data_IF_219405183789
#
_entry.id   IF_219405183789
#
_cell.length_a   1.000
_cell.length_b   1.000
_cell.length_c   1.000
_cell.angle_alpha   90.00
_cell.angle_beta   90.00
_cell.angle_gamma   90.00
#
_symmetry.space_group_name_H-M   'P 1'
#
loop_
_entity.id
_entity.type
_entity.pdbx_description
1 polymer ?
#
# COMPACT_ATOMS: atom_id res chain seq x y z
N UNK A 1 2.05 26.76 58.99
CA UNK A 1 2.86 27.67 59.98
C UNK A 1 3.53 28.66 58.66
N UNK A 2 3.06 29.55 58.28
CA UNK A 2 3.92 31.41 57.74
C UNK A 2 3.55 31.04 56.13
N UNK A 3 3.60 31.87 55.01
CA UNK A 3 3.21 33.13 55.05
C UNK A 3 3.35 33.76 53.50
N UNK A 4 2.26 34.52 53.03
CA UNK A 4 2.01 35.61 52.27
C UNK A 4 2.82 35.74 51.21
N UNK A 5 1.37 35.38 50.08
CA UNK A 5 0.83 36.74 49.14
C UNK A 5 1.40 37.38 47.96
N UNK A 6 0.83 38.04 47.06
CA UNK A 6 0.62 39.25 46.40
C UNK A 6 1.16 39.10 44.84
N UNK A 7 0.47 39.38 43.74
CA UNK A 7 -0.04 40.05 43.20
C UNK A 7 -1.14 40.30 41.62
N UNK A 8 -2.01 39.91 41.64
CA UNK A 8 -3.12 40.39 40.15
C UNK A 8 -2.34 41.18 38.98
N UNK A 9 -2.69 40.97 38.21
CA UNK A 9 -3.30 42.04 37.02
C UNK A 9 -3.77 41.67 35.57
N UNK A 10 -5.00 41.40 35.38
CA UNK A 10 -5.66 41.36 34.01
C UNK A 10 -5.03 42.58 33.20
N UNK A 11 -5.16 42.87 31.97
CA UNK A 11 -5.68 44.01 31.02
C UNK A 11 -6.45 43.25 29.87
N UNK A 12 -7.27 43.80 29.29
CA UNK A 12 -8.19 43.51 28.10
C UNK A 12 -7.85 44.75 27.64
N UNK A 13 -7.75 44.68 25.56
CA UNK A 13 -7.95 46.06 25.46
C UNK A 13 -8.37 45.10 23.22
N UNK A 14 -9.55 45.32 23.04
CA UNK A 14 -9.77 44.91 22.01
C UNK A 14 -9.78 46.55 21.12
N UNK A 15 -9.53 46.96 19.76
CA UNK A 15 -10.09 47.62 19.26
C UNK A 15 -9.79 47.82 17.67
N UNK A 16 -10.96 47.82 17.07
CA UNK A 16 -10.97 47.62 15.48
C UNK A 16 -10.83 49.03 14.95
N UNK A 17 -10.29 49.72 13.52
CA UNK A 17 -11.15 50.63 13.22
C UNK A 17 -10.55 51.22 12.17
N UNK A 18 -10.87 51.55 10.97
CA UNK A 18 -9.91 51.86 9.45
C UNK A 18 -10.56 53.76 8.94
N UNK A 19 -10.40 53.95 8.29
CA UNK A 19 -10.29 55.39 7.35
C UNK A 19 -10.56 56.85 8.27
N UNK A 20 -9.89 57.93 7.38
CA UNK A 20 -9.50 58.15 6.43
C UNK A 20 -9.78 59.65 6.57
N UNK A 21 -8.69 60.30 4.90
CA UNK A 21 -8.52 61.57 4.90
C UNK A 21 -7.56 62.58 4.51
N UNK A 22 -7.64 63.26 3.85
CA UNK A 22 -7.51 63.62 2.41
C UNK A 22 -6.46 64.74 1.82
N UNK A 23 -6.84 65.25 0.31
CA UNK A 23 -6.65 66.58 -0.09
C UNK A 23 -6.56 66.16 -1.23
N UNK A 24 -6.62 66.65 -2.89
CA UNK A 24 -6.74 67.84 -3.41
C UNK A 24 -6.20 67.71 -4.28
N UNK A 25 -5.71 67.64 -6.21
CA UNK A 25 -7.34 68.25 -6.73
C UNK A 25 -6.78 68.27 -8.33
N UNK A 26 -8.34 68.39 -8.81
CA UNK A 26 -8.50 68.14 -9.74
C UNK A 26 -7.77 68.54 -10.98
N UNK A 27 -8.08 68.83 -12.42
CA UNK A 27 -8.37 69.31 -13.88
C UNK A 27 -8.85 68.69 -14.76
N UNK A 28 -9.77 69.53 -15.56
CA UNK A 28 -10.86 69.28 -16.45
C UNK A 28 -10.80 69.62 -17.90
N UNK A 29 -12.04 68.62 -18.88
CA UNK A 29 -12.11 69.28 -20.24
C UNK A 29 -12.53 68.04 -21.32
N UNK A 30 -13.79 67.78 -21.32
CA UNK A 30 -14.87 68.08 -22.49
C UNK A 30 -13.97 67.80 -23.93
N UNK A 31 -14.85 66.92 -24.87
CA UNK A 31 -16.13 67.58 -25.55
C UNK A 31 -16.35 66.19 -26.33
N UNK A 32 -17.50 65.95 -27.31
CA UNK A 32 -18.72 65.16 -27.81
C UNK A 32 -18.29 65.36 -29.15
N UNK A 33 -18.47 64.41 -30.20
CA UNK A 33 -19.39 63.99 -30.80
C UNK A 33 -19.51 62.53 -31.77
N UNK A 34 -20.77 62.55 -32.42
CA UNK A 34 -21.67 61.27 -32.52
C UNK A 34 -21.90 60.87 -33.81
N UNK A 35 -21.69 59.71 -34.44
CA UNK A 35 -22.53 59.05 -35.26
C UNK A 35 -21.97 58.20 -37.08
N UNK A 36 -22.18 57.05 -37.31
CA UNK A 36 -22.73 56.26 -37.86
C UNK A 36 -21.60 55.26 -39.48
N UNK A 37 -21.58 54.39 -38.45
CA UNK A 37 -21.47 52.97 -39.97
C UNK A 37 -21.56 52.97 -41.45
N UNK A 38 -20.09 51.77 -41.66
CA UNK A 38 -20.55 51.61 -42.96
C UNK A 38 -19.52 49.90 -42.81
N UNK A 39 -20.38 49.16 -42.82
CA UNK A 39 -20.09 47.15 -42.73
C UNK A 39 -19.32 46.79 -43.69
N UNK A 40 -18.71 46.12 -43.51
CA UNK A 40 -18.02 44.63 -44.60
C UNK A 40 -17.27 44.02 -43.36
N UNK A 41 -17.55 42.61 -43.66
CA UNK A 41 -16.69 40.85 -44.26
C UNK A 41 -15.32 40.47 -42.79
N UNK A 42 -15.59 39.20 -42.26
CA UNK A 42 -15.16 39.08 -41.47
C UNK A 42 -14.17 37.91 -42.21
N UNK A 43 -13.15 38.12 -41.81
CA UNK A 43 -12.00 37.06 -42.35
C UNK A 43 -11.56 36.41 -41.13
N UNK A 44 -11.88 35.69 -40.91
CA UNK A 44 -10.67 34.58 -39.47
C UNK A 44 -9.16 34.75 -39.75
N UNK A 45 -8.40 35.60 -39.27
CA UNK A 45 -7.32 35.83 -38.54
C UNK A 45 -6.69 34.08 -38.24
N UNK A 46 -6.22 33.35 -38.52
CA UNK A 46 -5.06 32.21 -38.12
C UNK A 46 -5.21 32.15 -36.60
N UNK A 47 -5.73 30.62 -36.16
CA UNK A 47 -5.15 30.27 -34.74
C UNK A 47 -4.22 29.90 -35.45
N UNK A 48 -2.88 29.68 -34.64
CA UNK A 48 -1.77 28.78 -34.91
C UNK A 48 -2.58 27.10 -33.99
N UNK A 49 -2.68 26.79 -34.73
CA UNK A 49 -3.09 25.21 -33.74
C UNK A 49 -1.72 24.87 -33.71
N UNK A 50 -0.76 24.80 -32.28
CA UNK A 50 0.02 23.61 -31.97
C UNK A 50 -0.49 22.56 -32.36
N UNK A 51 0.29 21.99 -33.17
CA UNK A 51 -0.09 20.63 -33.37
C UNK A 51 0.36 19.04 -32.12
N UNK A 52 -0.59 19.07 -31.71
CA UNK A 52 -0.85 18.29 -30.24
C UNK A 52 -0.14 16.81 -31.55
N UNK A 53 0.98 16.47 -31.70
CA UNK A 53 1.46 15.59 -32.10
C UNK A 53 0.99 14.43 -31.46
N UNK A 54 0.44 13.30 -30.96
CA UNK A 54 -0.57 11.97 -30.64
C UNK A 54 0.21 11.11 -31.67
N UNK A 55 1.48 10.71 -31.44
CA UNK A 55 1.69 9.88 -31.98
C UNK A 55 1.12 9.03 -30.74
N UNK A 56 -0.04 8.18 -31.24
CA UNK A 56 -0.23 7.07 -30.47
C UNK A 56 0.51 5.97 -30.73
N UNK A 57 1.91 5.63 -29.43
CA UNK A 57 2.77 5.00 -29.46
C UNK A 57 1.94 3.51 -29.26
N UNK A 58 2.60 2.39 -29.98
CA UNK A 58 1.93 1.25 -29.83
C UNK A 58 2.31 0.48 -28.43
N UNK A 59 3.16 1.04 -27.75
CA UNK A 59 3.41 0.40 -26.19
C UNK A 59 3.31 1.91 -25.29
N UNK A 60 3.18 1.32 -24.08
CA UNK A 60 2.90 2.26 -23.06
C UNK A 60 3.74 2.96 -22.60
N UNK A 61 5.06 2.33 -23.31
CA UNK A 61 6.00 3.43 -23.32
C UNK A 61 7.27 3.68 -24.10
N UNK A 62 6.60 4.93 -24.80
CA UNK A 62 7.30 5.43 -26.13
C UNK A 62 8.75 5.42 -26.11
N UNK A 63 9.51 5.90 -25.26
CA UNK A 63 10.26 6.28 -24.86
C UNK A 63 11.81 5.24 -25.23
N UNK A 64 10.88 3.26 -25.00
CA UNK A 64 12.18 2.91 -25.55
C UNK A 64 12.77 2.51 -26.47
N UNK A 65 11.52 3.34 -27.79
CA UNK A 65 11.49 3.27 -28.97
C UNK A 65 13.45 3.81 -29.26
N UNK A 66 14.01 5.14 -28.00
CA UNK A 66 14.85 5.47 -28.28
C UNK A 66 16.11 4.59 -27.68
N UNK A 67 16.61 3.64 -26.82
CA UNK A 67 17.29 2.74 -27.31
C UNK A 67 17.53 2.08 -28.69
N UNK A 68 17.32 2.13 -29.44
CA UNK A 68 17.53 1.53 -31.04
C UNK A 68 17.56 -0.09 -31.06
N UNK A 69 17.07 -0.67 -30.14
CA UNK A 69 17.10 -2.24 -29.64
C UNK A 69 15.42 -2.48 -30.61
N UNK A 70 15.26 -3.54 -31.03
CA UNK A 70 14.03 -4.27 -31.50
C UNK A 70 13.28 -4.21 -30.04
N UNK A 71 12.39 -3.96 -30.28
CA UNK A 71 11.26 -3.84 -28.75
C UNK A 71 10.07 -4.99 -28.88
N UNK A 72 10.02 -5.21 -28.16
CA UNK A 72 8.50 -6.57 -28.44
C UNK A 72 7.65 -6.57 -26.80
N UNK A 73 6.44 -6.06 -27.01
CA UNK A 73 5.62 -6.33 -26.01
C UNK A 73 5.31 -8.14 -25.60
N UNK A 74 5.76 -8.49 -24.41
CA UNK A 74 5.26 -9.89 -24.35
C UNK A 74 4.38 -9.99 -23.30
N UNK A 75 3.84 -9.15 -22.44
CA UNK A 75 3.06 -9.24 -21.78
C UNK A 75 2.11 -8.01 -21.79
N UNK A 76 0.37 -7.55 -21.28
CA UNK A 76 0.02 -6.61 -20.36
C UNK A 76 -0.80 -6.89 -19.88
N UNK A 77 -0.52 -5.58 -18.56
CA UNK A 77 -2.29 -5.82 -17.66
C UNK A 77 -2.63 -4.85 -17.88
N UNK A 78 -4.24 -4.61 -18.03
CA UNK A 78 -4.67 -3.50 -18.57
C UNK A 78 -5.52 -3.38 -17.06
N UNK A 79 -5.81 -4.24 -16.36
CA UNK A 79 -6.47 -4.07 -15.56
C UNK A 79 -6.07 -5.10 -13.63
N UNK A 80 -4.87 -4.49 -13.53
CA UNK A 80 -4.25 -5.14 -12.39
C UNK A 80 -4.81 -5.46 -11.09
N UNK A 81 -5.63 -4.38 -10.73
CA UNK A 81 -6.38 -4.01 -9.39
C UNK A 81 -5.77 -3.59 -8.26
N UNK A 82 -4.29 -3.80 -8.22
CA UNK A 82 -3.68 -3.28 -6.90
C UNK A 82 -3.23 -1.70 -6.98
N UNK A 83 -4.05 -1.89 -5.79
CA UNK A 83 -4.31 -0.32 -4.87
C UNK A 83 -4.01 -0.66 -3.34
N UNK A 84 -3.68 0.90 -2.96
CA UNK A 84 -3.28 0.96 -1.40
C UNK A 84 -3.61 2.47 -1.01
N UNK A 85 -4.56 2.02 0.14
CA UNK A 85 -4.95 3.57 0.70
C UNK A 85 -4.18 3.46 2.19
N UNK A 86 -3.91 4.68 1.75
CA UNK A 86 -3.06 5.20 3.17
C UNK A 86 -3.35 6.52 4.12
N UNK A 87 -4.89 6.37 4.58
CA UNK A 87 -5.38 7.43 5.73
C UNK A 87 -5.36 8.46 4.86
N UNK A 88 -6.41 8.24 3.63
CA UNK A 88 -6.90 9.36 2.83
C UNK A 88 -5.45 9.66 1.14
N UNK A 89 -4.57 9.12 1.40
CA UNK A 89 -3.86 8.94 0.52
C UNK A 89 -4.00 7.76 -0.31
N UNK A 90 -4.72 7.36 -1.80
CA UNK A 90 -4.72 6.38 -2.45
C UNK A 90 -3.73 6.37 -3.71
N UNK A 91 -3.28 4.88 -3.29
CA UNK A 91 -2.46 4.64 -4.62
C UNK A 91 -2.97 3.70 -5.29
N UNK A 92 -2.72 3.96 -7.25
CA UNK A 92 -3.36 2.34 -7.84
C UNK A 92 -2.64 2.33 -9.05
N UNK A 93 -2.33 0.94 -9.35
CA UNK A 93 -1.80 0.82 -10.82
C UNK A 93 -3.13 0.53 -11.82
N UNK A 94 -2.74 1.20 -12.91
CA UNK A 94 -4.06 1.33 -13.41
C UNK A 94 -3.92 0.21 -14.61
N UNK A 95 -2.73 0.00 -15.44
CA UNK A 95 -2.18 -1.01 -16.14
C UNK A 95 -0.39 -0.99 -16.01
N UNK A 96 -0.22 -2.45 -16.32
CA UNK A 96 1.52 -2.85 -16.66
C UNK A 96 1.74 -3.20 -18.08
N UNK A 97 2.93 -2.83 -18.91
CA UNK A 97 3.12 -3.71 -19.47
C UNK A 97 4.69 -4.47 -19.53
N UNK A 98 5.10 -5.68 -19.57
CA UNK A 98 6.39 -5.73 -20.10
C UNK A 98 6.95 -5.76 -21.28
N UNK A 99 7.74 -5.24 -21.68
CA UNK A 99 8.43 -5.31 -22.75
C UNK A 99 9.89 -5.72 -22.88
N UNK A 100 10.17 -6.37 -23.89
CA UNK A 100 11.42 -6.88 -24.56
C UNK A 100 12.32 -6.38 -25.23
N UNK A 101 13.27 -5.95 -25.10
CA UNK A 101 14.43 -5.16 -25.62
C UNK A 101 16.08 -5.91 -26.15
N UNK A 102 16.04 -6.21 -27.45
CA UNK A 102 17.22 -6.76 -27.79
C UNK A 102 17.91 -6.11 -28.93
N UNK A 103 19.32 -6.43 -28.59
CA UNK A 103 20.32 -5.43 -29.48
C UNK A 103 20.45 -4.20 -29.63
N UNK A 104 20.16 -3.30 -27.93
CA UNK A 104 19.67 -2.06 -27.55
C UNK A 104 21.33 -1.54 -28.05
N UNK A 105 21.37 0.00 -28.29
CA UNK A 105 22.34 0.92 -28.41
C UNK A 105 23.20 0.75 -27.34
N UNK A 106 24.53 0.37 -27.38
CA UNK A 106 25.63 0.20 -26.26
C UNK A 106 24.94 1.63 -24.75
N UNK A 107 25.03 2.53 -25.40
CA UNK A 107 24.81 4.08 -24.48
C UNK A 107 23.76 3.85 -23.40
N UNK A 108 22.79 2.71 -23.79
CA UNK A 108 21.52 2.06 -22.93
C UNK A 108 21.85 1.02 -21.94
N UNK A 109 23.16 0.41 -22.32
CA UNK A 109 23.62 -0.98 -21.09
C UNK A 109 23.85 -0.56 -19.87
N UNK A 110 24.06 0.18 -19.90
CA UNK A 110 24.27 0.45 -18.26
C UNK A 110 23.29 0.25 -17.45
N UNK A 111 22.12 0.57 -17.75
CA UNK A 111 20.45 0.95 -17.41
C UNK A 111 20.23 -1.21 -16.91
N UNK A 112 21.12 -1.87 -17.53
CA UNK A 112 21.02 -3.45 -17.49
C UNK A 112 22.11 -4.66 -17.55
N UNK A 113 23.03 -3.81 -16.56
CA UNK A 113 23.94 -4.23 -15.81
C UNK A 113 25.21 -4.60 -17.08
N UNK A 114 25.17 -3.44 -18.09
CA UNK A 114 26.30 -3.60 -19.32
C UNK A 114 25.61 -4.65 -20.38
N UNK A 115 24.88 -5.13 -20.45
CA UNK A 115 23.78 -5.63 -21.39
C UNK A 115 23.21 -5.36 -22.16
N UNK A 116 23.18 -5.77 -23.65
CA UNK A 116 22.14 -5.22 -24.90
C UNK A 116 21.31 -5.54 -24.62
N UNK A 117 20.35 -6.71 -24.08
CA UNK A 117 19.20 -7.18 -23.91
C UNK A 117 19.14 -7.01 -22.56
N UNK A 118 17.11 -7.07 -22.81
CA UNK A 118 16.62 -7.26 -21.25
C UNK A 118 15.00 -6.67 -21.18
N UNK A 119 14.75 -6.36 -20.06
CA UNK A 119 13.21 -6.20 -20.26
C UNK A 119 12.89 -4.96 -19.58
N UNK A 120 11.47 -4.41 -19.80
CA UNK A 120 11.64 -3.31 -19.46
C UNK A 120 9.76 -3.35 -18.77
N UNK A 121 9.42 -3.21 -17.30
CA UNK A 121 8.31 -3.57 -16.93
C UNK A 121 7.73 -1.72 -16.63
N UNK A 122 7.02 -1.52 -17.30
CA UNK A 122 6.50 0.32 -17.25
C UNK A 122 4.90 0.49 -16.85
N UNK A 123 4.58 0.59 -16.01
CA UNK A 123 3.49 0.45 -15.15
C UNK A 123 2.97 2.35 -15.02
N UNK A 124 1.67 1.88 -15.00
CA UNK A 124 0.68 3.58 -15.00
C UNK A 124 -0.06 3.30 -13.44
N UNK A 125 0.79 4.35 -13.13
CA UNK A 125 0.76 4.70 -11.61
C UNK A 125 -0.31 5.79 -10.80
N UNK A 126 -1.55 6.09 -10.59
CA UNK A 126 -2.96 7.38 -10.19
C UNK A 126 -1.64 7.16 -8.25
N UNK A 127 -1.96 8.39 -8.27
CA UNK A 127 -1.45 8.94 -6.80
C UNK A 127 -2.21 9.99 -6.07
N UNK A 128 -3.81 9.88 -5.61
CA UNK A 128 -4.58 10.69 -4.73
C UNK A 128 -4.87 11.19 -3.16
N UNK A 129 -4.00 12.34 -3.20
CA UNK A 129 -4.06 13.11 -1.53
C UNK A 129 -5.59 13.81 -1.70
N UNK A 130 -6.47 12.38 -0.83
CA UNK A 130 -7.82 13.13 -1.34
C UNK A 130 -7.94 13.79 0.57
N UNK A 131 -7.03 14.00 1.32
CA UNK A 131 -7.01 14.92 2.40
C UNK A 131 -7.12 16.09 2.13
N UNK A 132 -7.21 17.02 3.01
CA UNK A 132 -7.00 18.77 3.23
C UNK A 132 -5.89 19.00 3.61
N UNK A 133 -4.70 18.21 3.66
CA UNK A 133 -3.76 18.19 4.03
C UNK A 133 -2.39 17.99 3.28
N UNK A 134 -1.44 18.66 3.52
CA UNK A 134 -0.81 18.25 2.26
C UNK A 134 0.39 17.09 2.97
N UNK A 135 0.42 15.79 1.86
CA UNK A 135 1.29 14.77 2.63
C UNK A 135 2.41 14.68 2.25
N UNK A 136 3.27 13.89 2.15
CA UNK A 136 4.20 13.28 1.77
C UNK A 136 4.97 11.95 2.05
N UNK A 137 5.00 11.27 0.62
CA UNK A 137 5.26 9.71 0.10
C UNK A 137 6.48 9.80 -0.66
N UNK A 138 6.69 8.69 -0.58
CA UNK A 138 7.73 8.68 -1.64
C UNK A 138 7.18 7.13 -2.67
N UNK A 139 6.76 7.48 -3.73
CA UNK A 139 6.17 6.83 -4.81
C UNK A 139 7.30 5.58 -5.01
N UNK A 140 7.57 4.54 -3.78
CA UNK A 140 8.47 3.42 -4.90
C UNK A 140 7.86 2.45 -4.79
N UNK A 141 7.76 1.13 -5.53
CA UNK A 141 7.17 -0.20 -6.18
C UNK A 141 8.53 -1.00 -6.01
N UNK A 142 8.29 -2.27 -5.73
CA UNK A 142 8.71 -3.35 -5.98
C UNK A 142 8.57 -4.69 -6.52
N UNK A 143 9.66 -5.04 -7.53
CA UNK A 143 8.88 -6.72 -7.79
C UNK A 143 9.97 -7.55 -6.93
N UNK A 144 9.10 -7.76 -5.89
CA UNK A 144 9.81 -9.53 -4.92
C UNK A 144 10.15 -10.85 -5.74
N UNK A 145 11.50 -11.08 -5.52
CA UNK A 145 11.49 -12.40 -6.32
C UNK A 145 11.19 -13.64 -5.28
N UNK A 146 12.57 -14.36 -4.89
CA UNK A 146 12.52 -15.25 -3.87
C UNK A 146 12.19 -14.68 -2.51
N UNK A 147 12.46 -13.53 -2.02
CA UNK A 147 12.77 -12.98 -0.85
C UNK A 147 12.44 -11.64 -0.47
N UNK A 148 11.92 -10.98 0.92
CA UNK A 148 12.24 -10.18 1.60
C UNK A 148 13.23 -9.10 0.50
N UNK A 149 14.60 -10.21 0.32
CA UNK A 149 15.86 -9.25 0.24
C UNK A 149 16.27 -9.30 -1.36
N UNK A 150 15.68 -9.81 -2.35
CA UNK A 150 15.78 -10.26 -3.73
C UNK A 150 14.73 -9.71 -4.12
N UNK A 151 15.01 -8.86 -4.80
CA UNK A 151 13.62 -7.37 -5.01
C UNK A 151 14.52 -6.58 -6.46
N UNK A 152 13.62 -6.51 -7.77
CA UNK A 152 13.53 -5.08 -8.51
C UNK A 152 13.38 -3.84 -7.44
N UNK A 153 13.71 -2.75 -7.73
CA UNK A 153 13.23 -1.12 -7.32
C UNK A 153 12.50 -1.01 -8.51
N UNK A 154 11.55 -0.12 -8.42
CA UNK A 154 10.93 0.95 -9.81
C UNK A 154 12.36 1.94 -9.52
N UNK A 155 12.10 2.43 -10.95
CA UNK A 155 12.32 3.81 -11.18
C UNK A 155 11.45 4.90 -11.65
N UNK A 156 11.97 6.18 -10.88
CA UNK A 156 10.92 6.86 -11.50
C UNK A 156 11.30 8.12 -12.71
N UNK A 157 12.16 8.15 -13.38
CA UNK A 157 13.01 8.64 -14.19
C UNK A 157 13.63 7.81 -15.34
N UNK A 158 14.27 7.21 -15.33
CA UNK A 158 14.93 6.42 -16.08
C UNK A 158 13.85 5.25 -17.03
N UNK A 159 14.00 5.82 -18.91
CA UNK A 159 13.50 5.29 -19.57
C UNK A 159 12.13 5.33 -19.43
N UNK A 160 11.45 6.56 -19.18
CA UNK A 160 10.30 7.00 -19.06
C UNK A 160 10.28 8.92 -19.82
N UNK A 161 9.01 9.03 -20.37
CA UNK A 161 8.74 10.03 -21.20
C UNK A 161 8.50 11.06 -20.02
N UNK A 162 9.02 12.72 -20.41
CA UNK A 162 9.47 13.85 -19.76
C UNK A 162 7.91 14.13 -18.72
N UNK A 163 6.70 14.01 -19.49
CA UNK A 163 5.59 14.14 -20.11
C UNK A 163 4.52 13.17 -19.43
N UNK A 164 5.39 12.17 -18.92
CA UNK A 164 4.66 11.20 -18.02
C UNK A 164 5.48 10.79 -16.83
N UNK A 165 6.45 11.45 -16.39
CA UNK A 165 7.42 11.71 -15.31
C UNK A 165 6.30 11.77 -14.37
N UNK A 166 6.40 11.52 -12.72
CA UNK A 166 5.22 11.60 -11.98
C UNK A 166 5.78 12.83 -11.09
N UNK A 167 6.94 12.71 -11.10
CA UNK A 167 7.88 14.17 -10.47
C UNK A 167 7.62 15.36 -11.68
N UNK A 168 7.58 15.53 -12.80
CA UNK A 168 7.12 16.39 -13.47
C UNK A 168 5.61 16.81 -13.88
N UNK A 169 5.02 16.33 -13.32
CA UNK A 169 3.35 16.33 -13.64
C UNK A 169 2.74 16.64 -12.62
N UNK A 170 3.15 16.35 -11.64
CA UNK A 170 2.97 17.30 -10.08
C UNK A 170 2.37 18.71 -9.52
N UNK A 171 1.88 18.85 -9.04
CA UNK A 171 1.45 20.23 -8.55
C UNK A 171 2.89 21.01 -8.01
N UNK A 172 3.61 19.97 -7.03
CA UNK A 172 4.85 20.75 -6.61
C UNK A 172 6.34 19.92 -7.25
N UNK A 173 7.30 20.57 -7.74
CA UNK A 173 8.32 20.42 -8.75
C UNK A 173 9.43 20.34 -7.80
N UNK A 174 9.41 21.15 -6.88
CA UNK A 174 10.92 21.53 -5.80
C UNK A 174 11.15 20.27 -4.75
N UNK A 175 9.71 19.73 -3.97
CA UNK A 175 9.82 18.59 -3.44
C UNK A 175 9.38 17.23 -3.54
N UNK A 176 10.52 16.27 -3.84
CA UNK A 176 9.84 15.31 -4.69
C UNK A 176 8.58 14.00 -3.97
N UNK A 177 8.61 14.55 -2.67
CA UNK A 177 7.59 13.50 -2.44
C UNK A 177 6.25 14.30 -1.86
N UNK A 178 6.10 15.50 -2.27
CA UNK A 178 5.24 16.47 -1.58
C UNK A 178 4.65 16.15 -2.09
N UNK A 179 2.88 15.81 -1.81
CA UNK A 179 1.37 16.15 -2.70
C UNK A 179 0.61 16.67 -1.89
N UNK A 180 0.13 17.72 -2.63
CA UNK A 180 -0.63 19.15 -1.94
C UNK A 180 -2.04 18.17 -1.82
N UNK A 181 -2.59 19.02 -0.69
CA UNK A 181 -4.26 18.93 -0.47
C UNK A 181 -4.91 18.50 -2.23
N UNK A 182 -5.90 17.82 -2.10
CA UNK A 182 -6.53 17.60 -3.33
C UNK A 182 -5.71 17.42 -4.26
N UNK A 183 -4.54 16.90 -4.29
CA UNK A 183 -3.56 16.45 -5.30
C UNK A 183 -3.93 15.12 -5.90
N UNK A 184 -4.17 15.04 -7.10
CA UNK A 184 -4.25 13.52 -8.28
C UNK A 184 -3.39 13.60 -9.37
N UNK A 185 -2.21 12.79 -9.78
CA UNK A 185 -1.19 12.64 -10.44
C UNK A 185 -0.74 11.36 -10.90
N UNK A 186 -1.31 11.00 -12.11
CA UNK A 186 -0.77 9.80 -13.38
C UNK A 186 0.11 10.08 -13.89
N UNK A 187 1.11 9.02 -13.65
CA UNK A 187 2.34 8.75 -15.09
C UNK A 187 2.65 7.61 -15.05
N UNK A 188 3.77 6.86 -15.26
CA UNK A 188 4.87 5.64 -15.05
C UNK A 188 5.94 5.83 -14.11
N UNK A 189 5.50 4.83 -13.81
CA UNK A 189 7.09 3.80 -13.13
C UNK A 189 7.62 2.68 -14.36
N UNK A 190 9.43 2.87 -13.76
CA UNK A 190 9.66 1.57 -14.59
C UNK A 190 10.54 0.67 -13.54
N UNK A 191 10.25 -0.75 -13.93
CA UNK A 191 11.32 -1.84 -13.42
C UNK A 191 12.32 -2.08 -14.30
N UNK A 192 13.60 -2.11 -14.75
CA UNK A 192 14.82 -2.65 -15.15
C UNK A 192 15.09 -3.57 -14.95
N UNK A 193 14.99 -4.97 -16.02
CA UNK A 193 15.83 -6.48 -15.51
C UNK A 193 16.44 -6.52 -16.54
N UNK A 194 17.55 -7.55 -16.54
CA UNK A 194 18.24 -7.91 -16.77
C UNK A 194 17.64 -9.32 -17.52
N UNK A 195 18.32 -10.23 -18.58
CA UNK A 195 17.68 -11.50 -19.04
C UNK A 195 17.29 -12.54 -18.09
N UNK A 196 18.53 -12.06 -17.07
CA UNK A 196 18.79 -13.41 -15.86
C UNK A 196 17.77 -13.11 -14.87
N UNK A 197 17.36 -11.84 -14.81
CA UNK A 197 16.38 -11.67 -13.53
C UNK A 197 14.93 -11.77 -14.42
N UNK A 198 14.69 -11.81 -15.59
CA UNK A 198 13.75 -11.82 -16.42
C UNK A 198 13.35 -13.63 -15.83
N UNK A 199 14.39 -14.34 -16.20
CA UNK A 199 14.47 -16.22 -16.23
C UNK A 199 14.02 -16.71 -14.49
N UNK A 200 14.91 -15.59 -14.20
CA UNK A 200 14.66 -16.00 -11.93
C UNK A 200 13.29 -15.53 -11.90
N UNK A 201 12.31 -14.53 -12.31
CA UNK A 201 11.03 -14.27 -12.21
C UNK A 201 10.33 -15.41 -12.62
N UNK A 202 10.38 -16.16 -12.96
CA UNK A 202 9.81 -17.45 -13.62
C UNK A 202 9.31 -18.57 -13.08
N UNK A 203 11.05 -19.06 -12.12
CA UNK A 203 11.07 -19.63 -11.10
C UNK A 203 10.27 -19.37 -10.12
N UNK A 204 9.99 -18.75 -9.57
CA UNK A 204 9.29 -18.23 -8.10
C UNK A 204 7.72 -17.45 -8.08
N UNK A 205 6.88 -17.17 -7.13
CA UNK A 205 5.58 -16.30 -7.55
C UNK A 205 6.18 -15.12 -6.72
N UNK A 206 6.43 -14.35 -8.32
CA UNK A 206 7.04 -12.79 -8.19
C UNK A 206 5.94 -12.01 -6.92
N UNK A 207 6.03 -10.67 -6.45
CA UNK A 207 5.37 -10.25 -5.79
C UNK A 207 5.62 -8.75 -5.91
N UNK A 208 4.42 -7.75 -6.78
CA UNK A 208 4.21 -6.38 -6.90
C UNK A 208 4.11 -5.85 -5.64
N UNK A 209 5.04 -5.22 -4.99
CA UNK A 209 4.85 -4.65 -3.80
C UNK A 209 4.30 -3.06 -3.85
N UNK A 210 3.28 -2.40 -3.53
CA UNK A 210 3.14 -0.46 -3.63
C UNK A 210 3.46 -0.58 -1.73
N UNK A 211 4.68 0.49 -1.70
CA UNK A 211 5.40 1.05 -0.75
C UNK A 211 4.66 1.74 0.27
N UNK A 212 4.38 1.22 1.36
CA UNK A 212 3.81 2.47 2.66
C UNK A 212 4.80 3.09 2.92
N UNK A 213 4.49 3.99 4.02
CA UNK A 213 5.14 5.08 4.46
C UNK A 213 4.37 6.63 3.90
N UNK A 214 3.50 6.97 4.28
CA UNK A 214 2.73 8.26 3.98
C UNK A 214 3.11 9.40 5.65
N UNK A 215 3.46 10.51 5.38
CA UNK A 215 3.63 11.34 6.91
C UNK A 215 2.48 12.86 6.18
N UNK A 216 2.41 13.32 6.96
CA UNK A 216 2.12 15.25 7.19
C UNK A 216 3.36 15.84 7.07
N UNK A 217 4.24 15.30 7.50
CA UNK A 217 5.62 15.77 7.79
C UNK A 217 6.98 15.61 6.91
N UNK A 218 7.55 16.77 6.87
CA UNK A 218 9.08 16.33 5.62
C UNK A 218 9.85 15.24 6.17
N UNK A 219 9.93 15.07 7.36
CA UNK A 219 10.53 14.15 8.08
C UNK A 219 10.35 12.55 8.31
N UNK A 220 9.08 12.21 7.72
CA UNK A 220 8.64 10.57 7.79
C UNK A 220 8.20 10.50 9.25
N UNK A 221 8.52 11.44 10.23
CA UNK A 221 8.12 11.02 11.66
C UNK A 221 6.70 9.96 11.78
N UNK A 222 6.95 9.00 12.02
CA UNK A 222 5.11 8.23 12.32
C UNK A 222 5.11 7.46 11.03
N UNK A 223 5.54 7.96 9.90
CA UNK A 223 5.12 6.92 9.05
C UNK A 223 5.24 5.55 9.51
N UNK A 224 5.02 4.64 8.43
CA UNK A 224 4.93 3.20 8.36
C UNK A 224 5.25 2.63 6.96
N UNK A 225 6.45 2.65 7.04
CA UNK A 225 6.86 1.68 5.72
C UNK A 225 6.32 0.04 5.61
N UNK A 226 5.82 -0.54 6.42
CA UNK A 226 5.58 -2.43 6.42
C UNK A 226 4.17 -2.03 6.83
N UNK A 227 3.46 -1.30 6.56
CA UNK A 227 2.23 -0.93 5.56
C UNK A 227 2.55 -1.38 4.13
N UNK A 228 2.61 -2.32 3.88
CA UNK A 228 2.85 -2.14 2.06
C UNK A 228 2.10 -3.69 1.63
N UNK A 229 1.19 -3.67 0.88
CA UNK A 229 0.78 -4.82 -0.06
C UNK A 229 0.67 -5.33 -0.47
N UNK A 230 1.66 -6.71 -0.90
CA UNK A 230 1.73 -7.02 -1.70
C UNK A 230 0.56 -8.45 -2.75
N UNK A 231 1.17 -8.12 -4.02
CA UNK A 231 0.20 -8.90 -5.12
C UNK A 231 0.88 -9.34 -5.73
N UNK A 232 0.43 -10.85 -6.29
CA UNK A 232 0.53 -11.25 -7.36
C UNK A 232 0.82 -10.50 -8.46
N UNK A 233 2.83 -10.96 -9.12
CA UNK A 233 3.03 -9.97 -10.18
C UNK A 233 2.78 -11.12 -11.45
N UNK A 234 1.72 -10.76 -12.15
CA UNK A 234 1.75 -11.44 -13.95
C UNK A 234 2.30 -11.17 -14.07
N UNK A 235 3.14 -11.96 -15.66
CA UNK A 235 4.18 -11.59 -16.18
C UNK A 235 4.22 -12.45 -17.63
N UNK A 236 2.91 -13.53 -17.67
CA UNK A 236 2.41 -14.45 -18.81
C UNK A 236 1.33 -14.55 -18.37
N UNK A 237 0.37 -14.94 -19.37
CA UNK A 237 -1.16 -15.28 -20.20
C UNK A 237 -1.41 -16.45 -19.28
N UNK A 238 -0.20 -17.39 -19.54
CA UNK A 238 -0.32 -18.58 -18.81
C UNK A 238 -0.45 -18.84 -17.35
N UNK A 239 0.44 -17.82 -16.76
CA UNK A 239 0.44 -17.79 -14.99
C UNK A 239 -0.86 -16.68 -14.80
N UNK A 240 -0.99 -16.03 -15.44
CA UNK A 240 -2.39 -14.80 -15.16
C UNK A 240 -3.54 -15.99 -14.81
N UNK A 241 -4.01 -17.06 -15.39
CA UNK A 241 -4.77 -17.94 -15.78
C UNK A 241 -4.76 -18.69 -14.36
N UNK A 242 -3.92 -19.32 -14.14
CA UNK A 242 -3.33 -20.29 -13.11
C UNK A 242 -3.53 -19.13 -11.49
N UNK A 243 -3.33 -17.67 -11.69
CA UNK A 243 -3.37 -17.28 -10.19
C UNK A 243 -4.76 -16.43 -10.03
N UNK A 244 -5.84 -16.36 -11.17
CA UNK A 244 -6.73 -15.94 -11.39
C UNK A 244 -7.77 -17.54 -11.30
N UNK A 245 -7.47 -18.46 -11.09
CA UNK A 245 -8.09 -19.59 -10.16
C UNK A 245 -7.59 -19.70 -9.11
N UNK A 246 -6.71 -18.82 -8.34
CA UNK A 246 -6.01 -19.88 -6.94
C UNK A 246 -7.23 -19.04 -5.78
N UNK A 247 -7.46 -19.80 -4.68
CA UNK A 247 -8.18 -19.41 -4.09
C UNK A 247 -8.38 -17.94 -3.07
N UNK A 248 -9.17 -17.38 -2.87
CA UNK A 248 -8.50 -16.22 -1.93
C UNK A 248 -7.75 -16.56 -0.51
N UNK A 249 -6.68 -16.04 -0.69
CA UNK A 249 -6.03 -16.34 0.96
C UNK A 249 -5.84 -15.07 1.91
N UNK A 250 -6.36 -15.66 3.18
CA UNK A 250 -6.21 -14.48 4.29
C UNK A 250 -4.67 -13.92 3.87
N UNK A 251 -4.28 -12.75 4.16
CA UNK A 251 -3.26 -11.99 3.69
C UNK A 251 -2.64 -12.14 5.10
N UNK A 252 -1.47 -12.95 5.13
CA UNK A 252 -0.63 -12.62 6.59
C UNK A 252 1.32 -13.03 5.68
N UNK A 253 1.73 -13.04 6.45
CA UNK A 253 3.31 -12.88 5.79
C UNK A 253 4.00 -14.19 5.05
N UNK A 254 3.67 -15.28 5.41
CA UNK A 254 3.66 -16.45 4.63
C UNK A 254 3.55 -16.23 3.10
N UNK A 255 2.68 -15.81 2.88
CA UNK A 255 2.31 -15.09 1.56
C UNK A 255 2.79 -14.03 1.03
N UNK A 256 2.86 -13.12 1.40
CA UNK A 256 3.04 -11.74 1.26
C UNK A 256 4.88 -11.37 0.98
N UNK A 257 5.05 -11.73 1.98
CA UNK A 257 6.88 -11.96 2.63
C UNK A 257 7.04 -13.02 0.99
N UNK A 258 6.29 -13.98 0.58
CA UNK A 258 6.73 -14.95 -0.49
C UNK A 258 8.03 -16.34 0.71
N UNK A 259 7.27 -16.76 1.65
CA UNK A 259 7.82 -17.16 2.02
C UNK A 259 7.30 -18.23 2.45
N UNK A 260 5.92 -18.93 1.94
CA UNK A 260 5.70 -20.02 1.86
C UNK A 260 4.79 -19.64 0.88
N UNK A 261 4.54 -21.28 -0.19
CA UNK A 261 3.00 -21.24 -0.67
C UNK A 261 2.03 -21.89 0.08
N UNK A 262 0.99 -21.31 -0.20
CA UNK A 262 -0.51 -22.05 0.82
C UNK A 262 -1.86 -22.79 -0.50
N UNK A 263 -2.30 -23.74 0.09
CA UNK A 263 -3.12 -24.45 -0.37
C UNK A 263 -4.22 -24.81 1.29
N UNK A 264 -4.95 -24.24 0.56
CA UNK A 264 -6.23 -24.36 1.43
C UNK A 264 -6.80 -25.61 1.70
N UNK A 265 -6.83 -26.37 3.00
CA UNK A 265 -7.54 -27.52 3.90
C UNK A 265 -8.35 -27.40 4.20
N UNK A 266 -9.00 -26.10 4.73
CA UNK A 266 -10.36 -25.64 4.91
C UNK A 266 -10.47 -24.70 5.36
N UNK A 267 -11.93 -23.76 4.92
CA UNK A 267 -12.35 -22.65 5.27
C UNK A 267 -13.69 -22.48 5.95
N UNK A 268 -13.62 -21.14 6.86
CA UNK A 268 -15.08 -21.00 7.03
C UNK A 268 -14.94 -19.30 7.19
N UNK A 269 -15.78 -18.74 7.08
CA UNK A 269 -16.00 -17.38 7.03
C UNK A 269 -17.43 -17.13 7.26
N UNK A 270 -17.39 -15.56 7.28
CA UNK A 270 -18.94 -15.07 7.66
C UNK A 270 -19.15 -15.57 9.07
N UNK A 271 -18.94 -16.17 9.90
CA UNK A 271 -18.97 -17.00 11.65
C UNK A 271 -19.64 -16.03 12.41
N UNK A 272 -19.25 -14.55 12.04
CA UNK A 272 -19.91 -13.45 12.81
C UNK A 272 -20.06 -13.61 14.27
N UNK A 273 -19.19 -14.36 15.16
CA UNK A 273 -19.38 -14.39 16.32
C UNK A 273 -18.49 -13.12 17.25
N UNK A 274 -19.82 -12.88 18.22
CA UNK A 274 -18.94 -11.49 18.70
C UNK A 274 -18.95 -11.78 20.52
N UNK A 275 -17.78 -10.79 20.88
CA UNK A 275 -17.86 -10.84 22.11
C UNK A 275 -16.71 -9.34 22.56
N UNK A 276 -17.22 -9.17 23.68
CA UNK A 276 -17.15 -7.85 24.48
C UNK A 276 -15.81 -8.30 25.40
N UNK A 277 -15.02 -7.15 25.36
CA UNK A 277 -14.18 -6.91 26.22
C UNK A 277 -13.51 -5.82 26.52
N UNK A 278 -14.29 -5.11 27.96
CA UNK A 278 -14.78 -3.92 28.25
C UNK A 278 -15.04 -3.09 27.11
N UNK A 279 -14.40 -2.25 26.54
CA UNK A 279 -15.69 -1.27 25.49
C UNK A 279 -14.83 -1.26 24.14
N UNK A 280 -14.70 -2.47 23.58
CA UNK A 280 -13.92 -3.16 22.86
C UNK A 280 -15.10 -4.13 22.20
N UNK A 281 -15.25 -3.97 21.11
CA UNK A 281 -16.20 -5.64 20.49
C UNK A 281 -15.17 -6.37 19.81
N UNK A 282 -14.99 -7.72 20.04
CA UNK A 282 -14.00 -8.19 18.87
C UNK A 282 -14.62 -9.42 18.20
N UNK A 283 -15.09 -9.41 16.83
CA UNK A 283 -15.86 -10.51 16.25
C UNK A 283 -14.78 -11.11 15.26
N UNK A 284 -14.83 -12.28 15.72
CA UNK A 284 -14.19 -14.04 14.80
C UNK A 284 -15.37 -13.78 13.56
N UNK A 285 -14.78 -13.06 12.39
CA UNK A 285 -15.24 -13.44 11.46
C UNK A 285 -15.05 -14.45 10.49
N UNK A 286 -13.51 -14.97 10.07
CA UNK A 286 -13.70 -16.41 9.84
C UNK A 286 -11.93 -16.98 9.95
N UNK A 287 -11.76 -18.55 9.19
CA UNK A 287 -10.54 -18.96 9.88
C UNK A 287 -10.56 -19.45 8.52
N UNK A 288 -9.04 -19.90 8.18
CA UNK A 288 -8.52 -20.41 7.27
C UNK A 288 -7.08 -21.47 7.75
N UNK A 289 -7.68 -23.04 7.21
CA UNK A 289 -6.22 -23.90 7.42
C UNK A 289 -5.57 -24.23 6.04
N UNK A 290 -4.52 -23.71 6.31
CA UNK A 290 -3.74 -24.74 4.91
C UNK A 290 -2.54 -25.15 4.82
N UNK A 291 -2.21 -26.28 4.24
CA UNK A 291 -1.32 -26.74 4.31
C UNK A 291 -0.15 -25.72 3.69
N UNK A 292 1.16 -25.70 3.98
CA UNK A 292 2.61 -25.14 3.91
C UNK A 292 3.35 -25.31 3.59
N UNK A 293 3.85 -24.82 2.34
CA UNK A 293 5.04 -25.26 1.25
C UNK A 293 6.31 -24.28 1.36
N UNK A 294 7.16 -23.94 2.73
CA UNK A 294 7.80 -23.24 2.15
C UNK A 294 8.25 -22.92 0.95
N UNK A 295 8.87 -21.47 0.52
CA UNK A 295 9.79 -21.46 -0.83
C UNK A 295 11.75 -21.88 -0.41
N UNK A 296 11.92 -22.27 -1.12
CA UNK A 296 13.58 -22.73 -0.79
C UNK A 296 14.39 -21.80 -0.64
N UNK A 297 14.37 -20.44 -0.82
CA UNK A 297 14.80 -19.29 -0.40
C UNK A 297 14.57 -19.50 1.74
N UNK A 298 13.50 -19.65 2.03
CA UNK A 298 12.62 -19.43 3.36
C UNK A 298 12.44 -20.94 3.82
N UNK A 299 13.19 -21.94 3.54
CA UNK A 299 13.15 -22.89 4.32
C UNK A 299 13.41 -23.51 5.40
N UNK A 300 14.55 -22.76 5.53
CA UNK A 300 15.28 -22.67 7.05
C UNK A 300 14.80 -22.12 8.27
N UNK A 301 13.98 -21.51 7.94
CA UNK A 301 12.70 -20.58 9.32
C UNK A 301 11.56 -21.97 9.19
N UNK A 302 11.71 -22.94 8.54
CA UNK A 302 11.26 -23.92 9.18
C UNK A 302 11.34 -25.22 9.63
N UNK A 303 12.59 -25.65 9.83
CA UNK A 303 12.96 -26.48 9.89
C UNK A 303 12.61 -27.29 11.06
N UNK A 304 12.04 -26.88 12.31
CA UNK A 304 11.70 -27.31 13.49
C UNK A 304 10.54 -28.00 13.15
N UNK A 305 9.82 -28.25 12.04
CA UNK A 305 8.43 -28.79 11.56
C UNK A 305 9.34 -30.21 11.17
N UNK A 306 10.28 -30.16 10.98
CA UNK A 306 10.69 -31.64 10.55
C UNK A 306 10.22 -31.88 9.12
N UNK A 307 10.02 -33.22 8.75
CA UNK A 307 9.52 -33.93 7.90
C UNK A 307 8.03 -34.10 7.18
N UNK A 308 7.28 -33.88 8.31
CA UNK A 308 5.62 -34.09 8.60
C UNK A 308 5.28 -32.62 8.02
N UNK A 309 5.69 -31.85 7.04
CA UNK A 309 4.86 -30.65 6.54
C UNK A 309 4.15 -29.61 7.76
N UNK A 310 3.69 -28.87 7.28
CA UNK A 310 2.92 -27.69 8.01
C UNK A 310 2.07 -27.81 7.60
N UNK A 311 1.07 -27.01 8.51
CA UNK A 311 -0.62 -26.35 8.21
C UNK A 311 -0.46 -25.07 9.48
N UNK A 312 -0.54 -23.89 8.58
CA UNK A 312 -1.36 -22.75 9.33
C UNK A 312 -2.64 -23.05 9.41
N UNK A 313 -3.07 -22.42 10.70
CA UNK A 313 -4.31 -21.53 10.93
C UNK A 313 -4.17 -20.27 10.83
N UNK A 314 -4.75 -19.82 9.60
CA UNK A 314 -5.17 -18.31 9.95
C UNK A 314 -6.46 -17.95 10.89
N UNK A 315 -6.67 -16.81 11.35
CA UNK A 315 -7.34 -16.58 12.05
C UNK A 315 -8.13 -14.69 11.42
N UNK A 316 -9.25 -14.53 10.93
CA UNK A 316 -9.66 -13.03 10.55
C UNK A 316 -10.77 -12.87 11.92
N UNK A 317 -9.88 -11.43 12.81
CA UNK A 317 -11.14 -11.06 13.68
C UNK A 317 -11.43 -9.43 13.17
N UNK A 318 -12.06 -8.91 13.48
CA UNK A 318 -12.45 -7.47 13.57
C UNK A 318 -12.70 -6.86 14.84
N UNK A 319 -12.16 -5.83 15.05
CA UNK A 319 -11.68 -5.21 16.18
C UNK A 319 -12.62 -3.76 16.18
N UNK A 320 -13.62 -3.39 17.13
CA UNK A 320 -14.43 -2.66 16.99
C UNK A 320 -13.94 -1.74 18.57
N UNK A 321 -13.34 -0.44 18.70
CA UNK A 321 -12.95 0.35 19.56
C UNK A 321 -13.52 1.25 20.26
N UNK A 322 -14.85 0.88 20.52
CA UNK A 322 -15.91 1.75 21.50
C UNK A 322 -15.10 2.55 22.70
N UNK A 323 -13.97 2.36 23.24
CA UNK A 323 -13.23 3.59 24.04
C UNK A 323 -12.77 4.18 23.88
N UNK A 324 -12.29 5.66 25.24
CA UNK A 324 -11.54 6.27 24.66
C UNK A 324 -10.06 6.57 24.56
N UNK A 325 -9.65 5.74 24.57
CA UNK A 325 -8.37 5.47 24.12
C UNK A 325 -7.85 4.54 23.15
N UNK A 326 -6.90 4.32 22.40
CA UNK A 326 -6.67 3.20 21.34
C UNK A 326 -6.04 2.26 21.77
N UNK A 327 -6.38 1.38 21.37
CA UNK A 327 -5.74 -0.10 21.96
C UNK A 327 -5.04 -1.00 20.83
N UNK A 328 -3.82 -1.21 21.62
CA UNK A 328 -2.48 -1.96 20.71
C UNK A 328 -3.32 -3.33 20.76
N UNK A 329 -3.18 -3.99 19.45
CA UNK A 329 -3.21 -4.79 18.61
C UNK A 329 -2.08 -5.92 18.21
N UNK A 330 -1.04 -5.38 18.25
CA UNK A 330 0.30 -5.68 17.72
C UNK A 330 0.77 -6.92 18.99
N UNK A 331 0.60 -6.62 20.42
CA UNK A 331 1.59 -7.44 21.71
C UNK A 331 0.04 -7.80 22.24
N UNK A 332 -1.14 -8.71 21.34
CA UNK A 332 -1.96 -9.26 22.12
C UNK A 332 -1.41 -10.64 22.49
N UNK A 333 -1.91 -11.04 23.81
CA UNK A 333 -1.53 -12.17 24.57
C UNK A 333 -2.46 -13.64 23.99
N UNK A 334 -2.18 -13.48 22.53
CA UNK A 334 -3.69 -15.03 22.07
C UNK A 334 -2.77 -15.76 22.26
N UNK A 335 -3.86 -16.81 23.06
CA UNK A 335 -3.22 -17.90 22.55
C UNK A 335 -3.91 -19.01 21.97
N UNK A 336 -3.88 -20.29 21.16
CA UNK A 336 -4.39 -20.91 21.29
C UNK A 336 -4.66 -22.55 22.17
N UNK A 337 -5.73 -23.41 22.83
CA UNK A 337 -6.00 -24.26 23.24
C UNK A 337 -6.63 -25.46 22.43
N UNK A 338 -5.84 -26.65 22.62
CA UNK A 338 -5.98 -27.60 21.64
C UNK A 338 -6.57 -28.78 22.55
N UNK A 339 -8.01 -29.26 21.58
CA UNK A 339 -8.36 -30.81 23.17
C UNK A 339 -8.34 -29.78 23.82
N UNK A 340 -8.75 -29.06 25.04
CA UNK A 340 -9.00 -28.61 26.65
C UNK A 340 -7.67 -28.92 27.34
N UNK A 341 -6.36 -29.40 26.74
CA UNK A 341 -5.01 -29.55 27.96
C UNK A 341 -4.21 -29.93 26.53
N UNK A 342 -4.18 -31.07 25.09
CA UNK A 342 -3.33 -31.61 24.75
C UNK A 342 -2.27 -31.04 24.22
N UNK A 343 -2.53 -29.31 23.43
CA UNK A 343 -0.96 -28.39 23.16
C UNK A 343 -1.77 -27.02 24.13
N UNK A 344 -0.52 -26.39 23.10
CA UNK A 344 -1.05 -24.63 23.44
C UNK A 344 0.16 -24.07 22.88
N UNK A 345 -0.57 -23.00 21.65
CA UNK A 345 -0.30 -22.47 20.64
C UNK A 345 0.16 -20.99 21.13
N UNK A 346 0.91 -20.65 20.95
CA UNK A 346 1.24 -19.12 20.77
C UNK A 346 0.79 -18.74 19.36
N UNK A 347 0.47 -17.69 18.97
CA UNK A 347 0.67 -16.86 17.71
C UNK A 347 2.05 -16.63 16.80
N UNK A 348 2.04 -17.25 16.39
CA UNK A 348 3.46 -16.78 15.28
C UNK A 348 3.50 -15.46 14.71
N UNK A 349 3.87 -14.17 15.59
CA UNK A 349 3.50 -12.80 15.67
C UNK A 349 4.14 -12.28 14.40
N UNK A 350 5.35 -13.10 14.09
CA UNK A 350 6.28 -12.98 12.73
C UNK A 350 5.35 -13.16 11.46
N UNK A 351 4.46 -14.05 11.70
CA UNK A 351 3.91 -14.45 10.29
C UNK A 351 2.59 -13.74 9.92
N UNK A 352 2.72 -12.61 11.04
CA UNK A 352 0.89 -12.00 11.00
C UNK A 352 1.31 -10.70 10.28
N UNK A 353 0.56 -10.03 9.72
CA UNK A 353 0.78 -8.86 9.08
C UNK A 353 1.28 -7.84 10.62
N UNK A 354 1.96 -6.90 9.96
CA UNK A 354 2.86 -6.16 10.75
C UNK A 354 1.51 -4.85 11.43
N UNK A 355 0.82 -4.49 10.29
CA UNK A 355 -0.28 -3.15 10.43
C UNK A 355 -1.59 -3.58 10.33
N UNK A 356 -2.17 -3.07 11.03
CA UNK A 356 -2.33 -1.69 12.12
C UNK A 356 -1.69 -2.14 13.36
N UNK A 357 -1.12 -1.48 14.24
CA UNK A 357 -0.48 -1.82 15.39
C UNK A 357 -1.03 -1.31 16.66
N UNK A 358 -2.53 -0.84 16.23
CA UNK A 358 -3.42 -0.23 17.29
C UNK A 358 -4.72 0.41 16.68
N UNK A 359 -6.10 0.22 17.25
CA UNK A 359 -7.02 0.74 16.58
C UNK A 359 -7.00 2.31 17.53
N UNK A 360 -7.39 3.36 16.69
CA UNK A 360 -7.54 4.30 17.83
C UNK A 360 -8.94 4.56 18.68
N UNK A 361 -9.61 5.68 18.97
CA UNK A 361 -10.34 5.69 19.83
C UNK A 361 -11.78 5.50 18.96
N UNK A 362 -12.84 4.91 18.78
CA UNK A 362 -14.16 5.11 18.44
C UNK A 362 -13.87 3.99 16.80
N UNK A 363 -12.73 4.07 16.44
CA UNK A 363 -12.43 3.30 15.31
C UNK A 363 -12.36 1.58 15.20
N UNK A 364 -12.40 1.13 13.76
CA UNK A 364 -12.48 -0.35 13.93
C UNK A 364 -11.40 -0.74 12.65
N UNK A 365 -10.64 -1.99 12.78
CA UNK A 365 -10.07 -2.72 12.19
C UNK A 365 -10.12 -3.64 12.26
N UNK A 366 -8.97 -4.80 11.20
CA UNK A 366 -8.62 -5.77 11.24
C UNK A 366 -7.89 -6.75 11.47
N UNK A 367 -7.86 -7.68 12.38
CA UNK A 367 -6.53 -8.49 12.97
C UNK A 367 -6.33 -9.71 12.38
N UNK A 368 -5.37 -10.47 11.87
CA UNK A 368 -4.94 -11.62 11.48
C UNK A 368 -4.33 -12.53 12.50
N UNK A 369 -4.76 -13.50 12.81
CA UNK A 369 -3.75 -13.82 13.92
C UNK A 369 -3.10 -15.61 12.87
N UNK A 370 -2.43 -15.77 13.31
CA UNK A 370 -1.07 -17.27 12.35
C UNK A 370 -1.08 -18.16 13.52
N UNK A 371 -1.15 -19.23 13.59
CA UNK A 371 -0.81 -20.42 14.22
C UNK A 371 -0.36 -21.11 13.38
N UNK A 372 0.93 -21.99 14.15
CA UNK A 372 1.39 -22.85 12.71
C UNK A 372 1.13 -24.38 13.52
N UNK A 373 1.54 -25.38 12.73
CA UNK A 373 1.82 -26.90 13.43
C UNK A 373 2.53 -27.69 12.56
N UNK A 374 3.02 -28.85 13.09
CA UNK A 374 3.33 -29.79 12.14
C UNK A 374 1.97 -30.74 11.71
N UNK A 375 2.23 -31.01 10.95
CA UNK A 375 0.88 -31.59 10.07
C UNK A 375 0.65 -33.04 10.54
N UNK A 376 1.67 -34.15 10.89
CA UNK A 376 1.23 -34.80 11.78
C UNK A 376 0.68 -34.83 13.22
N UNK A 377 0.90 -34.07 13.99
CA UNK A 377 -0.04 -33.49 14.92
C UNK A 377 -0.84 -32.60 14.53
N UNK A 378 -1.53 -31.85 13.73
CA UNK A 378 -2.85 -30.83 13.56
C UNK A 378 -3.85 -32.25 12.97
N UNK A 379 -3.11 -33.33 12.29
CA UNK A 379 -4.24 -34.57 11.96
C UNK A 379 -4.92 -35.40 12.85
N UNK A 380 -4.76 -35.49 14.38
CA UNK A 380 -5.27 -35.71 15.60
C UNK A 380 -6.15 -35.15 15.99
N UNK A 381 -6.18 -33.51 16.00
CA UNK A 381 -6.82 -32.41 16.82
C UNK A 381 -8.15 -32.34 16.52
N UNK A 382 -8.99 -32.01 17.37
CA UNK A 382 -10.27 -32.48 16.94
C UNK A 382 -10.97 -30.75 17.71
N UNK A 383 -10.79 -29.95 18.62
CA UNK A 383 -10.82 -28.81 19.25
C UNK A 383 -9.79 -27.91 19.00
N UNK A 384 -10.40 -26.67 18.83
CA UNK A 384 -9.58 -25.45 19.00
C UNK A 384 -10.13 -24.07 19.65
N UNK A 385 -9.67 -24.00 20.58
CA UNK A 385 -10.50 -22.43 21.63
C UNK A 385 -9.59 -21.67 21.61
N UNK A 386 -9.28 -20.76 21.09
CA UNK A 386 -9.07 -18.84 21.39
C UNK A 386 -8.95 -18.26 22.28
N UNK A 387 -7.93 -17.93 23.15
CA UNK A 387 -8.21 -16.98 24.00
C UNK A 387 -7.55 -15.58 23.47
N UNK A 388 -8.84 -14.78 22.64
CA UNK A 388 -8.03 -13.49 22.47
C UNK A 388 -8.11 -12.51 23.75
N UNK A 389 -7.11 -11.98 22.81
CA UNK A 389 -6.10 -10.53 24.29
C UNK A 389 -5.61 -11.41 25.50
N UNK A 390 -5.17 -10.30 26.46
CA UNK A 390 -5.82 -9.27 26.85
C UNK A 390 -4.98 -8.12 25.82
N UNK A 391 -6.12 -7.05 25.83
CA UNK A 391 -5.39 -5.88 25.26
C UNK A 391 -4.48 -5.55 26.16
N UNK A 392 -3.13 -4.12 25.43
CA UNK A 392 -2.66 -3.44 26.80
C UNK A 392 -2.63 -1.79 25.95
N UNK A 393 -2.45 -1.41 27.21
CA UNK A 393 -2.29 0.04 26.93
C UNK A 393 -0.92 0.45 26.76
N UNK A 394 -0.95 2.09 25.47
CA UNK A 394 0.52 1.99 25.78
C UNK A 394 1.59 2.32 26.54
N UNK A 395 1.37 2.12 27.79
CA UNK A 395 2.23 2.53 28.93
C UNK A 395 2.08 0.57 29.39
N UNK A 396 2.17 -0.41 28.55
CA UNK A 396 2.33 -1.59 28.72
C UNK A 396 1.40 -2.41 29.96
N UNK A 397 0.71 -1.70 30.59
CA UNK A 397 -0.20 -2.27 31.22
C UNK A 397 -1.32 -3.13 30.84
N UNK A 398 -2.50 -3.90 31.33
CA UNK A 398 -3.51 -4.59 31.12
C UNK A 398 -4.70 -3.69 30.90
N UNK A 399 -5.04 -3.13 29.62
CA UNK A 399 -5.84 -2.94 29.43
C UNK A 399 -7.66 -3.33 29.44
N UNK A 400 -8.38 -3.09 30.56
CA UNK A 400 -9.88 -3.63 30.78
C UNK A 400 -9.93 -5.12 32.15
N UNK A 401 -8.87 -4.42 32.73
CA UNK A 401 -9.07 -5.49 33.63
C UNK A 401 -8.02 -6.65 33.30
N UNK A 402 -7.08 -6.98 32.09
CA UNK A 402 -6.97 -8.25 31.60
C UNK A 402 -7.83 -8.84 31.64
N UNK A 403 -9.37 -8.77 30.97
CA UNK A 403 -9.95 -9.08 30.13
C UNK A 403 -9.65 -10.17 28.84
N UNK A 404 -10.39 -11.36 28.66
CA UNK A 404 -10.30 -11.97 27.10
C UNK A 404 -11.49 -12.29 27.01
N UNK A 405 -11.70 -12.67 25.36
CA UNK A 405 -12.63 -13.27 24.93
C UNK A 405 -12.26 -14.87 24.31
N UNK A 406 -13.31 -15.93 24.59
CA UNK A 406 -13.32 -17.06 24.15
C UNK A 406 -13.61 -17.23 22.87
N UNK A 407 -13.25 -18.00 22.23
CA UNK A 407 -13.83 -18.55 20.61
C UNK A 407 -13.62 -19.78 20.18
N UNK A 408 -14.66 -20.72 20.04
CA UNK A 408 -14.49 -22.00 19.49
C UNK A 408 -14.09 -21.83 17.83
N UNK A 409 -13.06 -22.46 17.95
CA UNK A 409 -12.98 -22.30 16.23
C UNK A 409 -13.33 -23.49 15.39
N UNK A 410 -14.31 -23.41 14.19
CA UNK A 410 -14.18 -24.47 13.48
C UNK A 410 -12.98 -24.78 13.00
N UNK A 411 -13.52 -26.40 12.81
CA UNK A 411 -12.26 -27.36 12.36
C UNK A 411 -12.58 -28.45 11.16
N UNK A 412 -11.73 -28.19 10.82
CA UNK A 412 -11.86 -29.74 9.27
C UNK A 412 -11.88 -31.31 9.60
N UNK A 413 -11.85 -31.38 10.85
CA UNK A 413 -12.11 -32.89 11.76
C UNK A 413 -13.47 -32.90 12.72
N UNK A 414 -14.46 -32.01 12.24
CA UNK A 414 -15.30 -32.16 13.17
C UNK A 414 -16.61 -32.74 12.28
#
# INVERSE_FOLDING_TARGET
>A
MLAVSILSSALLLAACGNSSNEETSAANETDEAVKTEQTEEVEPAEQEEAEESSQTSEFLNPLLEETEGTIESIYKNESPQYTHSLDGFNISVNQYEITKITDMNQDYASYFNDEVNGYVVSAEVTLENTTDKNLYYNNFHKIQLENELDYINSESKNLIPEDQQIQKLRKNQDEISLYEAGEKVTGLVTFILTEAEFEKMKTVTPKYIIEGGIADNKDYSGSNLENSPAYDFVYAGEQASAVADQPSLYQDRLTTDNWADKTILFEEEGINETKEIGDVTVTLEGVQYTDVVPTDANASMFTDFGDSGIVALTVKMNIDNQSDSAVNISNLGTMLDVDDSRARYLNVAQAEPRDPREIAAGEAGEKYHVFLFRKDEFSIYKKFTMEFGPFYLESGEKAFKGEQAIFELPNPHQ
#
